data_IF_005575934787
#
_entry.id   IF_005575934787
#
_cell.length_a   1.000
_cell.length_b   1.000
_cell.length_c   1.000
_cell.angle_alpha   90.00
_cell.angle_beta   90.00
_cell.angle_gamma   90.00
#
_symmetry.space_group_name_H-M   'P 1'
#
loop_
_entity.id
_entity.type
_entity.pdbx_description
1 polymer ?
#
# COMPACT_ATOMS: atom_id res chain seq x y z
N UNK A 1 -20.60 1.14 -10.18
CA UNK A 1 -20.19 2.48 -9.83
C UNK A 1 -18.56 2.06 -9.73
N UNK A 2 -17.64 3.39 -10.16
CA UNK A 2 -16.21 3.55 -10.04
C UNK A 2 -16.24 5.09 -9.99
N UNK A 3 -16.25 5.35 -8.18
CA UNK A 3 -15.69 6.65 -7.74
C UNK A 3 -13.83 7.05 -7.56
N UNK A 4 -13.45 7.50 -8.30
CA UNK A 4 -11.73 8.22 -7.71
C UNK A 4 -11.74 9.70 -7.72
N UNK A 5 -10.83 9.85 -6.63
CA UNK A 5 -10.45 10.79 -6.14
C UNK A 5 -9.09 10.86 -5.74
N UNK A 6 -8.44 11.90 -5.70
CA UNK A 6 -7.01 12.20 -5.49
C UNK A 6 -6.68 12.79 -4.56
N UNK A 7 -6.63 13.28 -3.45
CA UNK A 7 -5.89 14.57 -2.32
C UNK A 7 -4.72 14.34 -1.48
N UNK A 8 -4.57 15.33 -1.13
CA UNK A 8 -3.08 15.70 -0.08
C UNK A 8 -3.88 15.19 1.07
N UNK A 9 -3.21 14.39 1.71
CA UNK A 9 -2.67 14.21 2.98
C UNK A 9 -2.75 15.25 3.75
N UNK A 10 -3.99 15.58 5.10
CA UNK A 10 -3.71 16.48 5.92
C UNK A 10 -2.03 16.37 6.55
N UNK A 11 -2.11 18.11 6.21
CA UNK A 11 -0.72 18.64 6.94
C UNK A 11 0.69 18.30 6.01
N UNK A 12 0.55 17.71 4.84
CA UNK A 12 1.34 17.36 4.09
C UNK A 12 1.30 17.60 2.85
N UNK A 13 2.32 17.07 2.05
CA UNK A 13 2.47 17.29 0.57
C UNK A 13 2.05 15.87 0.09
N UNK A 14 2.43 15.17 0.62
CA UNK A 14 1.94 13.26 -0.02
C UNK A 14 0.69 13.65 -0.41
N UNK A 15 0.13 12.80 -1.42
CA UNK A 15 -0.95 12.76 -2.27
C UNK A 15 -1.42 11.40 -1.99
N UNK A 16 -2.73 10.79 -1.86
CA UNK A 16 -2.89 10.12 -1.96
C UNK A 16 -4.47 9.57 -2.59
N UNK A 17 -4.48 8.51 -3.32
CA UNK A 17 -5.78 8.54 -4.28
C UNK A 17 -6.63 7.16 -3.68
N UNK A 18 -7.90 7.49 -3.35
CA UNK A 18 -9.07 6.76 -2.97
C UNK A 18 -9.91 6.07 -4.17
N UNK A 19 -10.51 5.17 -4.18
CA UNK A 19 -10.86 4.46 -5.56
C UNK A 19 -12.01 3.72 -4.39
N UNK A 20 -13.52 3.93 -4.55
CA UNK A 20 -14.32 3.17 -4.05
C UNK A 20 -14.73 2.21 -5.23
N UNK A 21 -15.45 1.17 -4.99
CA UNK A 21 -15.89 -0.30 -5.79
C UNK A 21 -16.58 -0.94 -6.15
N UNK A 22 -17.68 -0.46 -6.57
CA UNK A 22 -18.96 -1.40 -6.33
C UNK A 22 -18.56 -2.29 -7.19
N UNK A 23 -18.59 -3.60 -6.61
CA UNK A 23 -18.71 -5.50 -7.23
C UNK A 23 -19.68 -6.12 -6.57
N UNK A 24 -20.32 -6.91 -8.03
CA UNK A 24 -21.61 -6.96 -8.11
C UNK A 24 -21.98 -8.13 -7.06
N UNK A 25 -20.95 -8.71 -6.49
CA UNK A 25 -21.30 -9.90 -5.61
C UNK A 25 -20.82 -9.49 -4.27
N UNK A 26 -20.77 -8.06 -3.50
CA UNK A 26 -20.63 -7.71 -2.67
C UNK A 26 -21.74 -6.66 -2.30
N UNK A 27 -21.94 -6.72 -1.01
CA UNK A 27 -23.47 -5.69 -0.77
C UNK A 27 -22.37 -4.23 0.02
N UNK A 28 -21.11 -4.11 0.11
CA UNK A 28 -20.57 -2.78 -0.03
C UNK A 28 -19.53 -2.49 -0.75
N UNK A 29 -19.24 -1.38 -1.06
CA UNK A 29 -17.88 -1.01 -1.73
C UNK A 29 -16.74 -1.66 -0.96
N UNK A 30 -15.69 -1.96 -2.25
CA UNK A 30 -14.47 -2.40 -1.91
C UNK A 30 -13.69 -0.98 -2.11
N UNK A 31 -12.78 -0.83 -1.22
CA UNK A 31 -11.77 0.34 -1.00
C UNK A 31 -10.73 0.21 -1.55
N UNK A 32 -10.37 0.71 -2.69
CA UNK A 32 -8.58 0.64 -2.45
C UNK A 32 -8.29 2.39 -2.42
N UNK A 33 -7.06 2.05 -1.15
CA UNK A 33 -5.81 3.33 -1.35
C UNK A 33 -4.72 2.92 -2.03
N UNK A 34 -3.80 4.44 -2.49
CA UNK A 34 -3.02 4.28 -3.23
C UNK A 34 -1.71 5.19 -2.48
N UNK A 35 -1.09 5.17 -2.44
CA UNK A 35 0.01 6.15 -1.86
C UNK A 35 1.42 5.94 -2.66
N UNK A 36 2.50 6.85 -2.49
CA UNK A 36 3.36 6.96 -2.83
C UNK A 36 4.39 7.97 -2.28
N UNK A 37 4.51 7.41 -0.90
CA UNK A 37 5.72 8.41 0.24
C UNK A 37 6.91 9.01 -0.36
N UNK A 38 7.85 9.97 0.74
CA UNK A 38 9.05 10.20 0.11
C UNK A 38 9.97 9.25 0.67
N UNK A 39 10.87 9.34 -0.60
CA UNK A 39 12.01 8.68 0.04
C UNK A 39 12.85 9.25 1.14
N UNK A 40 13.87 8.38 1.72
CA UNK A 40 14.27 8.68 3.38
C UNK A 40 15.88 9.66 2.69
N UNK A 41 15.73 10.56 1.87
CA UNK A 41 17.24 10.90 0.97
C UNK A 41 17.29 12.51 2.13
N UNK A 42 16.42 13.04 3.22
CA UNK A 42 16.92 13.93 4.06
C UNK A 42 15.72 13.89 5.65
N UNK A 43 16.39 14.34 6.46
CA UNK A 43 15.50 14.45 7.90
C UNK A 43 14.25 14.88 7.17
N UNK A 44 13.87 15.87 6.26
CA UNK A 44 12.11 16.91 6.33
C UNK A 44 11.86 15.98 5.12
N UNK A 45 11.86 15.10 4.37
CA UNK A 45 11.65 13.98 3.67
C UNK A 45 10.83 12.97 4.78
N UNK A 46 11.50 12.40 5.20
CA UNK A 46 11.40 11.33 6.40
C UNK A 46 10.08 11.62 7.38
N UNK A 47 10.23 13.12 7.90
CA UNK A 47 9.23 13.44 8.70
C UNK A 47 7.63 13.95 8.02
N UNK A 48 8.09 14.32 6.98
CA UNK A 48 7.08 14.30 5.70
C UNK A 48 6.02 12.77 5.51
N UNK A 49 7.44 11.64 5.24
CA UNK A 49 6.62 10.63 5.09
C UNK A 49 5.86 9.98 6.27
N UNK A 50 6.46 10.33 7.42
CA UNK A 50 6.00 9.75 8.88
C UNK A 50 4.70 10.41 9.17
N UNK A 51 4.34 11.72 9.01
CA UNK A 51 3.10 12.56 8.81
C UNK A 51 2.34 11.76 7.66
N UNK A 52 2.90 11.46 6.59
CA UNK A 52 1.56 11.10 5.33
C UNK A 52 1.35 10.09 6.30
N UNK A 53 2.26 8.45 6.74
CA UNK A 53 1.88 7.81 7.30
C UNK A 53 0.54 7.54 7.87
N UNK A 54 0.66 8.28 8.92
CA UNK A 54 -0.19 8.36 9.86
C UNK A 54 -1.31 9.00 10.16
N UNK A 55 -1.08 10.05 8.60
CA UNK A 55 -2.33 10.74 8.10
C UNK A 55 -3.52 9.76 7.01
N UNK A 56 -2.76 9.54 6.41
CA UNK A 56 -3.56 7.95 5.65
C UNK A 56 -3.85 6.70 7.01
N UNK A 57 -3.30 6.85 7.56
CA UNK A 57 -3.82 5.49 8.71
C UNK A 57 -5.13 6.45 9.26
N UNK A 58 -5.35 7.03 9.66
CA UNK A 58 -6.50 7.84 9.96
C UNK A 58 -7.23 7.97 8.78
N UNK A 59 -7.08 8.95 7.94
CA UNK A 59 -8.40 8.40 6.70
C UNK A 59 -8.80 7.49 6.48
N UNK A 60 -7.96 6.01 6.59
CA UNK A 60 -8.38 4.21 6.34
C UNK A 60 -8.97 3.96 7.73
N UNK A 61 -8.66 4.36 8.80
CA UNK A 61 -9.42 4.36 10.00
C UNK A 61 -11.16 5.05 9.85
N UNK A 62 -11.28 6.13 9.28
CA UNK A 62 -12.26 6.73 9.97
C UNK A 62 -13.42 6.26 8.76
N UNK A 63 -12.98 5.00 7.75
CA UNK A 63 -13.82 4.50 6.48
C UNK A 63 -14.32 3.37 7.30
N UNK A 64 -15.30 3.20 7.99
CA UNK A 64 -16.40 2.08 8.18
C UNK A 64 -16.32 0.71 7.57
N UNK A 65 -15.97 0.66 6.84
CA UNK A 65 -15.55 -0.63 5.31
C UNK A 65 -15.15 -1.45 5.62
N UNK A 66 -15.35 -2.51 5.83
CA UNK A 66 -14.46 -4.03 6.30
C UNK A 66 -13.22 -4.41 4.81
N UNK A 67 -13.73 -4.07 3.61
CA UNK A 67 -13.19 -4.15 2.46
C UNK A 67 -12.40 -3.37 2.09
N UNK A 68 -11.01 -3.33 2.28
CA UNK A 68 -9.91 -1.92 2.36
C UNK A 68 -8.43 -2.91 2.03
N UNK A 69 -8.49 -2.00 0.54
CA UNK A 69 -6.87 -2.44 -0.24
C UNK A 69 -6.24 -1.09 -0.10
N UNK A 70 -4.89 -1.22 0.91
CA UNK A 70 -3.91 -0.30 0.47
C UNK A 70 -2.60 -0.98 -0.17
N UNK A 71 -2.19 -0.13 -1.48
CA UNK A 71 -1.19 -0.43 -2.16
C UNK A 71 -0.31 0.94 -2.02
N UNK A 72 1.43 0.75 -2.80
CA UNK A 72 1.80 1.70 -2.78
C UNK A 72 3.29 1.48 -2.53
N UNK A 73 4.48 2.49 -3.23
CA UNK A 73 5.88 2.65 -2.91
C UNK A 73 5.52 3.57 -1.65
N UNK A 74 6.03 2.59 -0.04
CA UNK A 74 5.78 3.27 0.98
C UNK A 74 7.49 4.03 1.45
N UNK A 75 8.66 3.70 0.82
CA UNK A 75 9.72 3.94 0.83
C UNK A 75 10.25 3.75 2.31
N UNK A 76 9.49 2.46 2.81
CA UNK A 76 9.70 1.73 4.19
C UNK A 76 9.79 0.33 3.61
N UNK A 77 10.86 -0.25 4.78
CA UNK A 77 10.77 -2.38 4.82
C UNK A 77 10.00 -2.15 5.98
N UNK A 78 9.81 -3.45 5.58
CA UNK A 78 9.11 -4.26 6.72
C UNK A 78 9.38 -4.22 8.33
N UNK A 79 10.73 -4.36 7.98
CA UNK A 79 11.62 -4.07 9.51
C UNK A 79 11.68 -2.60 10.35
N UNK A 80 11.49 -1.62 9.59
CA UNK A 80 10.95 -0.52 10.00
C UNK A 80 9.72 -0.35 11.32
N UNK A 81 9.99 0.79 12.39
CA UNK A 81 8.94 0.63 13.09
C UNK A 81 7.86 1.42 12.65
N UNK A 82 7.73 2.36 12.43
CA UNK A 82 6.84 2.99 11.44
C UNK A 82 6.11 2.06 10.57
N UNK A 83 6.47 1.11 9.86
CA UNK A 83 5.61 0.33 9.12
C UNK A 83 4.86 -0.55 9.51
N UNK A 84 5.38 -1.02 10.87
CA UNK A 84 4.67 -2.36 11.78
C UNK A 84 3.62 -1.18 12.25
N UNK A 85 3.88 -0.19 12.65
CA UNK A 85 2.93 0.98 13.36
C UNK A 85 1.26 1.18 12.25
N UNK A 86 2.11 1.49 11.14
CA UNK A 86 0.92 1.37 9.99
C UNK A 86 0.03 0.41 9.84
N UNK A 87 0.72 -0.61 10.08
CA UNK A 87 0.19 -1.91 9.94
C UNK A 87 -0.84 -2.38 10.82
N UNK A 88 -0.06 -2.34 12.10
CA UNK A 88 -0.94 -2.96 13.57
C UNK A 88 -2.04 -1.55 13.33
N UNK A 89 -1.63 -0.32 13.42
CA UNK A 89 -3.19 0.41 13.24
C UNK A 89 -4.23 0.08 12.51
N UNK A 90 -3.93 0.08 11.17
CA UNK A 90 -5.16 -0.74 10.45
C UNK A 90 -6.18 -1.96 10.66
N UNK A 91 -5.30 -2.57 11.46
CA UNK A 91 -5.58 -4.35 11.46
C UNK A 91 -5.84 -5.11 9.87
N UNK A 92 -4.58 -4.24 9.18
CA UNK A 92 -5.23 -4.61 7.81
C UNK A 92 -3.33 -6.24 7.95
N UNK A 93 -3.52 -6.89 7.18
CA UNK A 93 -2.70 -7.53 6.92
C UNK A 93 -1.79 -7.35 5.76
N UNK A 94 -0.77 -7.55 5.70
CA UNK A 94 0.28 -7.73 4.31
C UNK A 94 0.64 -8.37 3.76
N UNK A 95 0.70 -8.41 2.13
CA UNK A 95 0.33 -10.03 1.58
C UNK A 95 2.00 -9.88 0.67
N UNK A 96 2.35 -9.09 0.88
CA UNK A 96 3.72 -8.86 -0.30
C UNK A 96 4.31 -9.48 0.63
N UNK A 97 4.57 -10.16 1.42
CA UNK A 97 5.45 -11.14 2.25
C UNK A 97 7.18 -10.14 2.13
N UNK A 98 8.02 -11.00 2.15
CA UNK A 98 9.58 -10.74 2.13
C UNK A 98 9.95 -10.05 0.57
N UNK A 99 9.27 -10.00 -0.58
CA UNK A 99 9.19 -10.09 -1.81
C UNK A 99 9.95 -8.73 -1.97
N UNK A 100 11.56 -8.77 -2.75
CA UNK A 100 12.17 -7.70 -3.04
C UNK A 100 11.87 -6.88 -4.14
N UNK A 101 11.35 -5.79 -4.28
CA UNK A 101 10.70 -4.71 -5.44
C UNK A 101 11.89 -3.52 -6.14
N UNK A 102 12.81 -2.93 -5.11
CA UNK A 102 13.81 -2.24 -5.46
C UNK A 102 14.96 -2.55 -4.97
N UNK A 103 16.08 -2.14 -5.45
CA UNK A 103 15.87 -1.94 -7.05
C UNK A 103 16.25 -3.10 -7.96
N UNK A 104 15.72 -3.06 -9.03
CA UNK A 104 15.45 -4.05 -9.97
C UNK A 104 16.85 -4.45 -11.18
N UNK A 105 17.43 -3.47 -10.59
CA UNK A 105 18.98 -3.51 -11.99
C UNK A 105 19.80 -4.41 -10.90
N UNK A 106 19.94 -4.50 -9.12
CA UNK A 106 20.66 -5.22 -8.33
C UNK A 106 20.37 -7.16 -8.50
N UNK A 107 21.41 -7.57 -8.11
CA UNK A 107 20.76 -8.91 -7.07
C UNK A 107 20.06 -8.64 -6.84
N UNK A 108 19.15 -9.73 -6.56
CA UNK A 108 18.09 -9.83 -5.55
C UNK A 108 18.28 -9.77 -4.09
N UNK A 109 19.47 -10.27 -3.29
CA UNK A 109 20.17 -10.16 -2.24
C UNK A 109 20.21 -9.25 -1.65
N UNK A 110 20.59 -7.75 -2.80
CA UNK A 110 20.60 -6.67 -2.51
C UNK A 110 19.23 -5.76 -2.58
N UNK A 111 18.14 -6.25 -3.16
CA UNK A 111 16.93 -5.59 -3.27
C UNK A 111 16.85 -5.80 -1.74
N UNK A 112 15.31 -4.49 -1.99
CA UNK A 112 14.74 -4.21 -0.56
C UNK A 112 12.82 -4.45 -0.78
N UNK A 113 12.44 -4.61 0.11
CA UNK A 113 11.20 -4.54 -0.01
C UNK A 113 10.56 -3.01 0.12
N UNK A 114 10.00 -2.36 -0.87
CA UNK A 114 9.68 -1.15 -0.54
C UNK A 114 8.14 -0.70 -0.85
N UNK A 115 7.82 -1.66 -1.42
CA UNK A 115 6.18 -1.55 -2.16
C UNK A 115 5.38 -2.39 -1.62
N UNK A 116 4.20 -1.96 -1.07
CA UNK A 116 3.50 -3.24 -0.44
C UNK A 116 1.86 -2.93 -0.87
N UNK A 117 1.65 -3.88 -0.59
CA UNK A 117 0.19 -4.78 -0.43
C UNK A 117 -0.37 -4.56 0.54
N UNK A 118 -1.84 -4.47 1.35
CA UNK A 118 -2.14 -4.62 2.37
C UNK A 118 -3.70 -4.96 2.14
N UNK A 119 -4.29 -5.50 3.07
CA UNK A 119 -5.52 -6.04 2.93
C UNK A 119 -6.48 -6.15 4.30
N UNK A 120 -7.34 -5.64 4.07
CA UNK A 120 -8.38 -5.96 5.46
C UNK A 120 -8.62 -7.57 5.79
N UNK A 121 -9.38 -7.77 6.98
CA UNK A 121 -9.61 -9.34 7.37
C UNK A 121 -10.61 -9.59 6.22
N UNK A 122 -11.58 -8.66 6.25
CA UNK A 122 -12.82 -9.48 5.07
C UNK A 122 -11.94 -10.01 3.62
N UNK A 123 -10.77 -10.00 3.30
CA UNK A 123 -10.01 -10.07 1.67
C UNK A 123 -8.66 -11.45 2.00
N UNK A 124 -9.22 -12.15 1.93
CA UNK A 124 -7.75 -13.24 1.50
C UNK A 124 -7.43 -12.91 0.00
N UNK A 125 -6.07 -13.59 -0.13
CA UNK A 125 -5.18 -13.82 -1.29
C UNK A 125 -5.12 -15.25 -1.66
N UNK A 126 -5.02 -15.42 -2.92
CA UNK A 126 -4.65 -16.48 -3.20
C UNK A 126 -2.83 -17.14 -3.26
N UNK A 127 -2.88 -15.81 -4.62
CA UNK A 127 -1.59 -16.11 -5.19
C UNK A 127 -0.83 -14.43 -4.50
N UNK A 128 0.48 -14.46 -4.65
CA UNK A 128 0.69 -12.99 -5.02
C UNK A 128 2.43 -13.20 -5.67
N UNK A 129 2.81 -12.01 -6.74
CA UNK A 129 3.99 -12.56 -7.37
C UNK A 129 4.62 -11.27 -7.20
N UNK A 130 6.06 -11.02 -7.15
CA UNK A 130 6.91 -10.44 -8.51
C UNK A 130 6.60 -10.79 -9.94
N UNK A 131 6.33 -9.51 -10.60
CA UNK A 131 6.14 -9.50 -11.84
C UNK A 131 7.67 -9.36 -13.00
N UNK A 132 8.53 -10.24 -13.20
CA UNK A 132 9.85 -9.58 -13.86
C UNK A 132 9.49 -9.88 -15.65
N UNK A 133 10.47 -8.56 -15.67
CA UNK A 133 10.79 -8.36 -16.85
C UNK A 133 10.10 -7.87 -18.18
N UNK A 134 9.54 -6.54 -18.10
CA UNK A 134 9.01 -5.63 -19.25
C UNK A 134 8.71 -4.54 -19.01
N UNK A 135 8.22 -4.05 -17.86
CA UNK A 135 7.62 -2.36 -17.44
C UNK A 135 8.53 -0.92 -17.17
N UNK A 136 9.99 -1.45 -17.73
CA UNK A 136 11.06 -0.56 -18.02
C UNK A 136 10.88 0.18 -16.54
N UNK A 137 10.91 -0.11 -15.65
CA UNK A 137 10.91 0.23 -14.15
C UNK A 137 11.95 -0.34 -13.66
N UNK A 138 12.56 0.79 -12.82
CA UNK A 138 13.51 0.06 -11.54
C UNK A 138 13.01 -0.63 -10.45
N UNK A 139 11.61 -0.21 -9.78
CA UNK A 139 10.94 -1.04 -9.31
C UNK A 139 10.22 -1.98 -10.16
N UNK A 140 10.38 -3.55 -9.55
CA UNK A 140 9.48 -4.68 -9.35
C UNK A 140 8.18 -4.62 -9.53
N UNK A 141 7.00 -4.92 -10.42
CA UNK A 141 5.69 -4.37 -11.07
C UNK A 141 5.41 -5.87 -9.46
N UNK A 142 3.98 -5.53 -8.98
CA UNK A 142 3.51 -6.74 -7.92
C UNK A 142 2.17 -7.13 -8.49
N UNK A 143 1.85 -8.61 -8.32
CA UNK A 143 0.80 -8.92 -8.87
C UNK A 143 -0.25 -9.95 -7.56
N UNK A 144 -1.34 -9.11 -7.54
CA UNK A 144 -2.06 -10.03 -6.13
C UNK A 144 -3.45 -10.83 -6.67
N UNK A 145 -3.77 -11.94 -6.41
CA UNK A 145 -4.93 -12.75 -6.76
C UNK A 145 -5.86 -12.75 -5.41
N UNK A 146 -6.49 -11.79 -5.33
CA UNK A 146 -7.47 -11.74 -3.77
C UNK A 146 -9.18 -12.18 -3.64
N UNK A 147 -9.18 -12.59 -3.09
CA UNK A 147 -10.45 -13.29 -2.88
C UNK A 147 -11.40 -12.30 -2.08
N UNK A 148 -12.38 -12.02 -2.34
CA UNK A 148 -13.06 -11.59 -0.86
C UNK A 148 -14.18 -12.35 -0.18
N UNK A 149 -14.35 -12.36 0.80
CA UNK A 149 -15.08 -13.20 1.84
C UNK A 149 -16.31 -12.07 2.08
N UNK A 150 -17.57 -12.95 2.29
CA UNK A 150 -18.76 -12.50 2.42
C UNK A 150 -19.04 -12.32 3.57
#
# INVERSE_FOLDING_TARGET
>A
MLRAERQIIPKTKTLYSHVELEVPSLKTPLHLYEIHAYPPINQTLVEERKQALEGLARIIEDNPSELKIVVGDLNLTPYNPLFKAFERKLSIRRISGLKVTWPMFLPSFLRIAIDHCFISGKIAYQHHAILRDDFNSDQAAQRADLLLIP
#
